data_IF_490373257603
#
_entry.id   IF_490373257603
#
_cell.length_a   1.000
_cell.length_b   1.000
_cell.length_c   1.000
_cell.angle_alpha   90.00
_cell.angle_beta   90.00
_cell.angle_gamma   90.00
#
_symmetry.space_group_name_H-M   'P 1'
#
loop_
_entity.id
_entity.type
_entity.pdbx_description
1 polymer ?
#
# COMPACT_ATOMS: atom_id res chain seq x y z
N UNK A 1 -6.43 -81.31 27.91
CA UNK A 1 -6.45 -81.48 26.41
C UNK A 1 -5.80 -80.89 25.60
N UNK A 2 -4.48 -80.48 25.91
CA UNK A 2 -3.90 -81.01 24.19
C UNK A 2 -3.65 -80.19 23.11
N UNK A 3 -2.95 -79.19 22.81
CA UNK A 3 -1.21 -79.10 22.59
C UNK A 3 -0.76 -80.40 21.44
N UNK A 4 -0.07 -80.39 20.92
CA UNK A 4 0.79 -80.94 19.56
C UNK A 4 -0.01 -81.06 18.45
N UNK A 5 0.44 -80.83 17.12
CA UNK A 5 1.79 -81.04 16.56
C UNK A 5 2.20 -80.27 14.88
N UNK A 6 3.35 -79.31 14.46
CA UNK A 6 4.21 -80.02 13.56
C UNK A 6 4.15 -80.67 12.53
N UNK A 7 4.38 -79.94 11.23
CA UNK A 7 6.08 -80.32 10.41
C UNK A 7 5.93 -79.32 9.34
N UNK A 8 6.97 -78.45 8.98
CA UNK A 8 8.38 -78.86 8.57
C UNK A 8 8.02 -79.14 7.00
N UNK A 9 8.70 -78.73 5.75
CA UNK A 9 9.48 -77.65 5.82
C UNK A 9 10.18 -77.45 4.53
N UNK A 10 10.74 -76.76 3.68
CA UNK A 10 11.96 -76.36 2.50
C UNK A 10 11.52 -75.34 1.84
N UNK A 11 12.92 -74.29 1.83
CA UNK A 11 13.77 -74.20 0.90
C UNK A 11 13.59 -73.16 -0.13
N UNK A 12 14.11 -71.66 0.82
CA UNK A 12 15.05 -71.26 -0.10
C UNK A 12 15.21 -69.92 -1.07
N UNK A 13 15.90 -68.26 -0.64
CA UNK A 13 16.62 -67.79 -1.13
C UNK A 13 16.47 -67.15 -2.09
N UNK A 14 16.10 -65.70 -1.68
CA UNK A 14 16.90 -64.18 -1.76
C UNK A 14 16.79 -63.74 -3.44
N UNK A 15 16.24 -62.43 -3.17
CA UNK A 15 16.87 -61.09 -3.18
C UNK A 15 17.13 -60.76 -5.01
N UNK A 16 16.11 -59.76 -5.28
CA UNK A 16 16.00 -58.15 -5.93
C UNK A 16 16.78 -58.15 -7.05
N UNK A 17 16.26 -57.20 -7.22
CA UNK A 17 16.74 -56.14 -8.88
C UNK A 17 16.74 -56.34 -10.27
N UNK A 18 16.07 -55.11 -11.06
CA UNK A 18 16.57 -54.84 -12.09
C UNK A 18 15.78 -54.77 -13.19
N UNK A 19 15.53 -53.57 -13.84
CA UNK A 19 15.29 -53.09 -15.15
C UNK A 19 13.86 -53.87 -16.13
N UNK A 20 13.20 -53.72 -17.05
CA UNK A 20 13.46 -52.09 -18.19
C UNK A 20 12.26 -52.30 -19.19
N UNK A 21 12.08 -51.19 -19.70
CA UNK A 21 11.61 -50.87 -21.25
C UNK A 21 10.31 -51.30 -21.96
N UNK A 22 9.93 -50.22 -22.45
CA UNK A 22 9.32 -49.19 -23.16
C UNK A 22 8.07 -49.55 -23.62
N UNK A 23 7.24 -48.67 -24.59
CA UNK A 23 7.57 -47.47 -25.56
C UNK A 23 6.55 -46.68 -25.72
N UNK A 24 6.54 -45.37 -25.57
CA UNK A 24 5.30 -44.69 -27.05
C UNK A 24 4.29 -44.23 -26.65
N UNK A 25 4.01 -43.21 -26.94
CA UNK A 25 3.99 -41.63 -27.63
C UNK A 25 2.74 -41.12 -27.91
N UNK A 26 2.28 -39.85 -27.25
CA UNK A 26 1.42 -39.05 -28.15
C UNK A 26 1.65 -37.94 -27.15
N UNK A 27 2.13 -36.30 -27.91
CA UNK A 27 2.49 -35.30 -27.77
C UNK A 27 1.41 -34.02 -27.73
N UNK A 28 1.02 -33.44 -26.56
CA UNK A 28 -0.11 -32.29 -27.35
C UNK A 28 0.89 -30.93 -26.36
N UNK A 29 1.15 -30.39 -27.43
CA UNK A 29 1.61 -29.31 -27.18
C UNK A 29 1.13 -28.00 -26.04
N UNK A 30 2.05 -27.88 -24.93
CA UNK A 30 2.02 -26.64 -23.81
C UNK A 30 1.96 -25.68 -24.92
N UNK A 31 1.16 -24.55 -24.95
CA UNK A 31 1.40 -23.20 -25.35
C UNK A 31 2.24 -22.46 -24.03
N UNK A 32 3.06 -22.62 -23.68
CA UNK A 32 3.66 -22.33 -22.42
C UNK A 32 3.56 -20.47 -22.56
N UNK A 33 3.23 -19.77 -22.02
CA UNK A 33 2.79 -18.70 -21.86
C UNK A 33 4.69 -18.32 -20.91
N UNK A 34 5.91 -17.80 -21.98
CA UNK A 34 6.55 -17.32 -21.23
C UNK A 34 6.31 -15.70 -21.12
N UNK A 35 5.87 -15.45 -19.68
CA UNK A 35 6.42 -14.12 -19.23
C UNK A 35 7.07 -14.40 -18.12
N UNK A 36 8.09 -14.72 -18.14
CA UNK A 36 8.69 -15.01 -16.80
C UNK A 36 9.13 -13.13 -16.50
N UNK A 37 8.11 -13.04 -14.97
CA UNK A 37 8.59 -12.32 -14.57
C UNK A 37 9.74 -11.82 -14.10
N UNK A 38 10.90 -10.82 -13.67
CA UNK A 38 11.99 -10.61 -13.03
C UNK A 38 11.88 -10.68 -11.73
N UNK A 39 11.44 -11.64 -11.28
CA UNK A 39 10.97 -12.13 -9.77
C UNK A 39 12.17 -13.33 -9.21
N UNK A 40 13.05 -13.65 -10.66
CA UNK A 40 13.51 -14.86 -10.13
C UNK A 40 15.41 -14.61 -10.34
N UNK A 41 16.00 -13.44 -9.76
CA UNK A 41 16.90 -13.11 -9.76
C UNK A 41 17.43 -12.48 -8.07
N UNK A 42 16.69 -12.47 -7.42
CA UNK A 42 17.02 -12.81 -5.81
C UNK A 42 17.41 -14.10 -5.06
N UNK A 43 18.26 -14.53 -5.14
CA UNK A 43 18.94 -15.88 -3.96
C UNK A 43 18.39 -15.66 -2.86
N UNK A 44 17.05 -15.90 -2.37
CA UNK A 44 16.65 -16.75 -1.72
C UNK A 44 15.28 -16.57 -1.31
N UNK A 45 14.03 -16.89 -2.03
CA UNK A 45 13.04 -17.19 -2.31
C UNK A 45 12.61 -18.72 -2.32
N UNK A 46 12.87 -19.06 -1.58
CA UNK A 46 12.63 -20.64 -1.54
C UNK A 46 12.17 -20.42 0.49
N UNK A 47 11.50 -19.74 0.35
CA UNK A 47 10.82 -19.40 1.73
C UNK A 47 9.86 -20.97 1.51
N UNK A 48 10.08 -21.62 3.22
CA UNK A 48 8.95 -22.20 3.40
C UNK A 48 7.86 -21.52 3.74
N UNK A 49 6.30 -22.14 3.80
CA UNK A 49 5.02 -21.67 4.38
C UNK A 49 5.62 -21.44 6.19
N UNK A 50 5.93 -20.54 6.27
CA UNK A 50 6.27 -20.28 7.51
C UNK A 50 5.32 -18.70 7.99
N UNK A 51 4.17 -18.77 8.77
CA UNK A 51 3.88 -17.64 8.76
C UNK A 51 4.45 -16.38 9.13
N UNK A 52 4.16 -15.52 8.05
CA UNK A 52 4.82 -14.00 7.96
C UNK A 52 4.11 -13.47 9.31
N UNK A 53 5.01 -13.61 10.36
CA UNK A 53 4.76 -13.00 11.79
C UNK A 53 4.33 -11.76 10.67
N UNK A 54 3.04 -11.15 10.55
CA UNK A 54 2.78 -9.65 10.73
C UNK A 54 3.18 -8.45 12.21
N UNK A 55 4.67 -8.35 11.62
CA UNK A 55 5.09 -7.34 12.78
C UNK A 55 4.88 -6.16 12.36
N UNK A 56 4.25 -5.24 13.53
CA UNK A 56 4.02 -3.95 12.88
C UNK A 56 5.00 -2.95 13.07
N UNK A 57 5.49 -2.28 12.49
CA UNK A 57 6.71 -1.66 13.14
C UNK A 57 6.15 -0.28 13.62
N UNK A 58 6.48 0.01 15.05
CA UNK A 58 6.40 1.20 15.71
C UNK A 58 7.80 1.69 15.35
N UNK A 59 7.43 3.02 14.66
CA UNK A 59 8.51 4.04 14.63
C UNK A 59 9.13 4.35 16.33
N UNK A 60 10.51 4.23 16.07
CA UNK A 60 10.97 4.84 16.79
C UNK A 60 10.76 6.40 17.79
N UNK A 61 11.04 6.36 18.55
CA UNK A 61 11.13 7.88 19.01
C UNK A 61 12.08 8.47 18.87
N UNK A 62 11.84 9.77 18.31
CA UNK A 62 13.17 10.65 17.98
C UNK A 62 13.61 11.69 19.32
N UNK A 63 14.76 11.48 19.38
CA UNK A 63 15.52 12.47 20.21
C UNK A 63 14.81 13.80 20.49
N UNK A 64 14.81 14.46 21.71
CA UNK A 64 13.85 15.81 22.13
C UNK A 64 14.05 16.94 21.19
N UNK A 65 15.95 16.86 20.77
CA UNK A 65 16.31 17.79 19.71
C UNK A 65 16.04 17.92 18.21
N UNK A 66 15.95 16.51 17.74
CA UNK A 66 15.46 16.39 16.95
C UNK A 66 13.96 17.03 16.61
N UNK A 67 13.17 16.44 17.53
CA UNK A 67 12.22 16.77 17.14
C UNK A 67 11.63 18.00 17.68
N UNK A 68 12.26 18.92 18.22
CA UNK A 68 11.86 20.23 18.33
C UNK A 68 12.89 21.17 17.14
N UNK A 69 14.04 20.64 16.48
CA UNK A 69 14.68 21.21 15.55
C UNK A 69 13.57 21.02 14.35
N UNK A 70 12.86 19.75 14.10
CA UNK A 70 11.89 19.67 13.03
C UNK A 70 10.58 20.40 13.30
N UNK A 71 10.17 20.50 14.61
CA UNK A 71 8.95 21.68 14.97
C UNK A 71 9.24 22.84 14.48
N UNK A 72 10.31 23.65 14.62
CA UNK A 72 10.78 25.01 14.39
C UNK A 72 11.08 25.56 12.95
N UNK A 73 11.23 24.27 12.19
CA UNK A 73 11.15 24.32 10.77
C UNK A 73 10.27 24.63 10.16
N UNK A 74 8.93 24.01 10.26
CA UNK A 74 7.64 23.98 10.02
C UNK A 74 7.22 25.26 9.54
N UNK A 75 6.44 25.21 8.01
CA UNK A 75 5.76 26.11 7.67
C UNK A 75 4.39 26.49 8.86
N UNK A 76 3.79 27.72 8.45
CA UNK A 76 2.51 28.40 9.05
C UNK A 76 1.55 27.35 8.50
N UNK A 77 1.51 26.80 7.51
CA UNK A 77 0.48 25.83 7.17
C UNK A 77 0.80 24.47 7.95
N UNK A 78 2.17 23.68 8.01
CA UNK A 78 2.32 22.85 8.59
C UNK A 78 2.16 23.07 10.39
N UNK A 79 2.57 23.90 10.79
CA UNK A 79 2.65 24.15 12.32
C UNK A 79 1.17 25.00 12.59
N UNK A 80 0.19 25.39 12.03
CA UNK A 80 -0.93 25.09 12.53
C UNK A 80 -2.10 24.02 12.78
N UNK A 81 -1.62 22.96 11.24
CA UNK A 81 -2.28 21.95 11.67
C UNK A 81 -2.02 20.80 12.50
N UNK A 82 -0.44 20.69 12.86
CA UNK A 82 0.40 20.20 13.70
C UNK A 82 -0.06 20.89 15.21
N UNK A 83 -0.29 22.16 15.65
CA UNK A 83 -0.92 22.29 16.61
C UNK A 83 -2.44 22.39 17.11
N UNK A 84 -3.05 22.14 15.74
CA UNK A 84 -4.42 21.76 15.95
C UNK A 84 -4.58 20.08 16.13
N UNK A 85 -4.01 19.29 15.50
CA UNK A 85 -3.78 18.33 16.06
C UNK A 85 -3.49 17.88 17.12
N UNK A 86 -2.58 18.10 17.86
CA UNK A 86 -1.90 18.24 18.79
C UNK A 86 -2.84 18.80 20.19
N UNK A 87 -3.66 19.92 20.03
CA UNK A 87 -5.25 20.09 20.57
C UNK A 87 -6.08 19.19 20.47
N UNK A 88 -6.38 18.64 19.23
CA UNK A 88 -7.81 17.16 19.11
C UNK A 88 -7.05 16.10 20.12
N UNK A 89 -5.94 15.64 19.70
CA UNK A 89 -5.37 14.24 20.88
C UNK A 89 -5.48 14.59 22.12
N UNK A 90 -5.43 16.01 22.57
CA UNK A 90 -5.23 16.20 23.86
C UNK A 90 -6.53 16.56 25.07
N UNK A 91 -7.35 16.72 23.38
CA UNK A 91 -8.53 17.66 24.43
C UNK A 91 -9.96 16.92 24.20
N UNK A 92 -9.74 15.88 22.85
CA UNK A 92 -10.75 15.40 22.31
C UNK A 92 -10.62 13.54 22.08
N UNK A 93 -10.18 12.91 22.84
CA UNK A 93 -9.37 11.53 22.83
C UNK A 93 -10.54 10.64 22.46
N UNK A 94 -11.94 10.50 22.32
CA UNK A 94 -12.86 10.17 21.64
C UNK A 94 -13.24 10.80 20.75
N UNK A 95 -12.99 11.88 20.41
CA UNK A 95 -13.65 12.36 19.02
C UNK A 95 -13.04 11.58 18.26
N UNK A 96 -13.49 11.49 16.88
CA UNK A 96 -13.27 10.41 15.75
C UNK A 96 -13.01 11.82 14.89
N UNK A 97 -12.04 12.15 14.32
CA UNK A 97 -11.60 12.94 13.23
C UNK A 97 -11.22 12.50 11.80
N UNK A 98 -11.10 12.95 10.60
CA UNK A 98 -11.01 12.74 8.90
C UNK A 98 -10.48 13.73 8.38
N UNK A 99 -8.66 14.13 8.57
CA UNK A 99 -8.50 14.88 7.83
C UNK A 99 -7.38 14.69 6.19
N UNK A 100 -8.18 15.32 5.06
CA UNK A 100 -6.92 14.93 3.99
C UNK A 100 -6.16 16.11 3.96
N UNK A 101 -4.77 16.05 3.86
CA UNK A 101 -3.82 16.73 3.74
C UNK A 101 -3.54 16.45 2.15
N UNK A 102 -3.82 17.48 1.53
CA UNK A 102 -3.38 18.18 -0.22
C UNK A 102 -1.94 18.78 -0.04
N UNK A 103 -1.51 18.55 -1.25
CA UNK A 103 -0.51 19.53 -1.49
C UNK A 103 0.42 19.20 -2.28
N UNK A 104 1.51 19.99 -3.75
CA UNK A 104 1.67 19.41 -4.42
C UNK A 104 2.94 18.25 -4.09
N UNK A 105 3.68 17.80 -5.27
CA UNK A 105 4.80 17.38 -4.95
C UNK A 105 6.20 18.28 -4.14
N UNK A 106 6.45 17.97 -3.63
CA UNK A 106 7.43 18.87 -2.48
C UNK A 106 7.16 20.03 -1.43
N UNK A 107 5.94 19.93 -1.24
CA UNK A 107 5.30 20.88 -0.28
C UNK A 107 5.55 20.48 1.13
N UNK A 108 6.44 19.08 1.76
CA UNK A 108 6.73 18.67 3.07
C UNK A 108 5.79 17.67 3.43
N UNK A 109 4.51 17.58 2.99
CA UNK A 109 3.73 16.13 3.26
C UNK A 109 4.12 14.76 4.19
N UNK A 110 5.49 14.56 3.48
CA UNK A 110 6.08 13.90 4.44
C UNK A 110 6.64 14.05 5.78
N UNK A 111 7.37 15.61 5.89
CA UNK A 111 7.79 16.03 7.17
C UNK A 111 6.78 16.46 8.37
N UNK A 112 5.15 16.98 7.62
CA UNK A 112 4.19 17.00 8.38
C UNK A 112 3.91 15.66 8.87
N UNK A 113 3.88 14.59 8.05
CA UNK A 113 3.19 13.68 8.55
C UNK A 113 4.68 12.60 10.29
N UNK A 114 5.71 12.60 9.62
CA UNK A 114 7.04 12.49 10.69
C UNK A 114 6.49 13.53 12.03
N UNK A 115 6.21 14.59 11.89
CA UNK A 115 6.17 15.47 12.88
C UNK A 115 5.09 15.17 14.15
N UNK A 116 3.70 14.70 13.27
CA UNK A 116 2.46 14.35 13.86
C UNK A 116 2.30 13.07 14.92
N UNK A 117 2.94 12.21 13.90
CA UNK A 117 3.63 10.56 14.33
C UNK A 117 4.06 10.77 15.23
N UNK A 118 5.34 11.42 15.42
CA UNK A 118 5.59 11.81 16.68
C UNK A 118 5.66 12.56 18.04
N UNK A 119 4.84 13.32 18.01
CA UNK A 119 3.85 14.26 18.52
C UNK A 119 2.88 13.00 19.06
N UNK A 120 1.98 12.72 18.20
CA UNK A 120 1.18 11.62 19.39
C UNK A 120 1.85 10.35 19.20
N UNK A 121 2.86 9.98 19.51
CA UNK A 121 3.50 9.10 19.93
C UNK A 121 4.46 9.35 21.46
N UNK A 122 4.67 10.55 21.58
CA UNK A 122 4.88 11.49 22.65
C UNK A 122 3.91 11.65 23.76
N UNK A 123 2.51 11.54 23.30
CA UNK A 123 2.13 11.47 23.70
C UNK A 123 0.93 10.26 24.41
N UNK A 124 1.12 9.58 23.98
CA UNK A 124 0.06 8.25 23.89
C UNK A 124 0.75 7.44 24.68
N UNK A 125 2.22 7.21 24.56
CA UNK A 125 3.05 6.39 25.28
C UNK A 125 3.33 6.50 26.86
N UNK A 126 3.08 7.71 27.21
CA UNK A 126 2.74 8.21 28.83
C UNK A 126 1.79 8.19 29.49
N UNK A 127 0.61 7.43 28.49
CA UNK A 127 -0.86 7.21 29.21
C UNK A 127 -0.68 6.06 30.30
N UNK A 128 -1.19 5.81 31.25
CA UNK A 128 -0.54 5.28 32.43
C UNK A 128 -0.59 3.49 32.14
N UNK A 129 -1.20 2.81 30.95
CA UNK A 129 -2.14 1.42 31.23
C UNK A 129 -1.71 0.72 29.40
N UNK A 130 -0.28 1.44 29.15
CA UNK A 130 0.11 0.48 27.71
C UNK A 130 1.65 -0.60 28.13
N UNK A 131 1.48 -1.18 27.11
CA UNK A 131 2.65 -2.10 26.50
C UNK A 131 2.93 -1.60 25.78
N UNK A 132 4.56 -2.17 25.99
CA UNK A 132 5.65 -1.52 24.98
C UNK A 132 5.50 -1.93 23.34
N UNK A 133 4.68 -2.93 23.08
CA UNK A 133 4.11 -3.41 21.91
C UNK A 133 2.98 -2.38 21.34
N UNK A 134 2.14 -2.08 22.56
CA UNK A 134 0.66 -1.47 21.66
C UNK A 134 0.90 -0.63 20.24
N UNK A 135 0.04 -0.70 19.59
CA UNK A 135 0.40 -0.12 18.41
C UNK A 135 -0.66 1.34 18.52
N UNK A 136 -0.52 2.68 18.52
CA UNK A 136 -1.35 3.78 18.63
C UNK A 136 -1.86 4.07 17.51
N UNK A 137 -0.70 4.03 16.14
CA UNK A 137 -1.07 4.68 14.81
C UNK A 137 -0.66 3.68 14.09
N UNK A 138 -1.00 3.24 12.89
CA UNK A 138 -0.32 2.87 11.87
C UNK A 138 -0.15 3.66 10.44
N UNK A 139 1.26 3.10 9.76
CA UNK A 139 1.16 4.67 8.59
C UNK A 139 1.11 3.58 7.85
N UNK A 140 0.02 4.19 6.79
CA UNK A 140 0.13 2.88 5.32
C UNK A 140 0.58 3.72 4.12
N UNK A 141 1.04 2.90 3.07
CA UNK A 141 0.67 3.40 1.57
C UNK A 141 0.19 2.64 0.92
N UNK A 142 -0.14 2.54 -0.41
CA UNK A 142 -0.43 1.70 -1.59
C UNK A 142 0.81 0.90 -2.61
N UNK A 143 2.14 1.48 -2.34
CA UNK A 143 3.02 0.83 -2.80
C UNK A 143 4.43 0.73 -1.92
N UNK A 144 4.73 0.04 -1.76
CA UNK A 144 6.31 -0.76 -1.21
C UNK A 144 6.90 0.62 -0.85
N UNK A 145 7.37 0.85 -1.98
CA UNK A 145 8.58 2.24 -1.76
C UNK A 145 7.55 3.22 -0.83
N UNK A 146 6.76 3.80 -1.43
CA UNK A 146 5.65 4.39 -0.62
C UNK A 146 5.76 4.68 1.25
N UNK A 147 5.25 3.42 1.24
CA UNK A 147 5.47 2.86 2.71
C UNK A 147 6.64 2.67 3.50
N UNK A 148 7.99 2.65 2.88
CA UNK A 148 9.37 2.36 3.23
C UNK A 148 9.68 4.01 3.61
N UNK A 149 9.39 4.66 2.56
CA UNK A 149 9.36 6.07 2.72
C UNK A 149 9.43 6.82 3.72
N UNK A 150 8.07 6.22 4.83
CA UNK A 150 7.36 7.34 5.88
C UNK A 150 7.43 6.43 6.73
N UNK A 151 8.06 5.11 6.49
CA UNK A 151 8.49 4.21 7.77
C UNK A 151 7.25 3.18 8.25
N UNK A 152 6.51 3.17 7.38
CA UNK A 152 5.20 2.30 7.21
C UNK A 152 5.37 1.24 6.14
N UNK A 153 3.84 0.55 6.58
CA UNK A 153 3.63 -0.80 5.45
C UNK A 153 2.57 -0.63 4.52
N UNK A 154 2.95 -1.76 3.18
CA UNK A 154 1.48 -1.48 2.31
C UNK A 154 0.18 -1.56 3.18
N UNK A 155 -0.63 -0.82 2.49
CA UNK A 155 -2.29 -0.85 2.76
C UNK A 155 -2.78 -2.66 2.50
N UNK A 156 -2.43 -3.44 1.63
CA UNK A 156 -2.66 -4.92 1.48
C UNK A 156 -1.96 -5.76 2.32
N UNK A 157 -0.44 -5.18 3.43
CA UNK A 157 0.17 -6.10 4.02
C UNK A 157 -0.72 -5.81 5.34
N UNK A 158 -0.78 -4.67 5.98
CA UNK A 158 -1.51 -4.41 7.30
C UNK A 158 -2.66 -4.81 7.63
N UNK A 159 -3.97 -4.70 6.43
CA UNK A 159 -4.79 -5.67 6.12
C UNK A 159 -5.29 -6.79 5.72
N UNK A 160 -4.52 -7.15 5.49
CA UNK A 160 -4.23 -8.74 4.85
C UNK A 160 -5.26 -9.27 3.57
N UNK A 161 -5.30 -7.97 2.67
CA UNK A 161 -5.86 -8.00 1.50
C UNK A 161 -5.12 -8.74 0.58
N UNK A 162 -5.92 -10.16 -0.16
CA UNK A 162 -5.24 -10.30 -0.91
C UNK A 162 -6.26 -9.66 -2.64
N UNK A 163 -5.00 -9.63 -3.67
CA UNK A 163 -5.44 -9.01 -4.96
C UNK A 163 -6.77 -9.53 -5.87
N UNK A 164 -7.84 -10.04 -4.83
CA UNK A 164 -8.90 -10.82 -5.71
C UNK A 164 -9.93 -9.18 -4.97
N UNK A 165 -9.95 -8.56 -5.56
CA UNK A 165 -10.67 -7.28 -4.72
C UNK A 165 -12.54 -7.19 -4.75
N UNK A 166 -12.81 -8.45 -5.62
CA UNK A 166 -14.72 -8.65 -5.59
C UNK A 166 -14.80 -9.62 -4.69
N UNK A 167 -14.24 -9.99 -4.11
CA UNK A 167 -13.83 -11.34 -3.52
C UNK A 167 -13.76 -10.55 -2.09
N UNK A 168 -13.51 -9.65 -2.07
CA UNK A 168 -12.69 -9.00 -0.76
C UNK A 168 -13.88 -7.65 -0.05
N UNK A 169 -14.43 -7.56 -1.14
CA UNK A 169 -15.69 -6.05 -0.88
C UNK A 169 -16.66 -7.49 0.13
N UNK A 170 -16.58 -8.93 0.10
CA UNK A 170 -18.07 -9.76 0.30
C UNK A 170 -17.11 -10.69 1.38
N UNK A 171 -16.03 -11.00 1.67
CA UNK A 171 -15.36 -11.92 2.32
C UNK A 171 -14.78 -11.16 3.49
N UNK A 172 -15.54 -11.53 4.78
CA UNK A 172 -14.68 -11.38 6.32
C UNK A 172 -13.90 -12.19 6.71
N UNK A 173 -12.74 -11.56 7.28
CA UNK A 173 -11.37 -12.25 7.56
C UNK A 173 -11.99 -13.52 7.83
N UNK A 174 -10.66 -14.36 8.17
CA UNK A 174 -11.04 -15.79 8.94
C UNK A 174 -11.32 -15.34 10.25
N UNK A 175 -11.88 -15.93 11.67
CA UNK A 175 -11.73 -16.26 12.63
C UNK A 175 -10.40 -15.94 13.25
N UNK A 176 -9.19 -16.46 12.76
CA UNK A 176 -8.33 -16.33 13.82
C UNK A 176 -7.11 -15.24 13.17
N UNK A 177 -7.14 -14.80 11.50
CA UNK A 177 -7.11 -13.46 11.04
C UNK A 177 -7.33 -12.49 11.90
N UNK A 178 -8.75 -12.39 12.20
CA UNK A 178 -9.54 -11.14 12.53
C UNK A 178 -8.95 -11.40 14.42
N UNK A 179 -8.91 -12.01 14.83
CA UNK A 179 -8.38 -12.32 16.28
C UNK A 179 -7.08 -12.28 16.63
N UNK A 180 -6.21 -12.56 15.41
CA UNK A 180 -4.89 -12.02 15.58
C UNK A 180 -4.67 -10.51 15.23
N UNK A 181 -5.51 -9.67 14.33
CA UNK A 181 -5.62 -8.32 14.28
C UNK A 181 -6.09 -7.09 15.35
N UNK A 182 -7.39 -7.96 15.97
CA UNK A 182 -8.27 -7.46 17.34
C UNK A 182 -7.14 -7.29 18.36
N UNK A 183 -6.59 -8.18 18.76
CA UNK A 183 -5.35 -8.41 19.43
C UNK A 183 -4.22 -7.26 19.56
N UNK A 184 -3.81 -7.28 18.14
CA UNK A 184 -2.64 -6.46 17.70
C UNK A 184 -2.99 -4.84 17.71
N UNK A 185 -4.05 -4.57 17.06
CA UNK A 185 -4.51 -3.41 16.75
C UNK A 185 -5.81 -2.66 18.04
N UNK A 186 -5.82 -3.54 19.11
CA UNK A 186 -6.51 -3.09 20.29
C UNK A 186 -6.67 -1.51 20.65
N UNK A 187 -5.34 -1.17 20.77
CA UNK A 187 -5.05 0.25 21.22
C UNK A 187 -4.81 1.12 19.94
N UNK A 188 -5.10 1.40 18.89
CA UNK A 188 -4.89 1.86 17.81
C UNK A 188 -6.05 2.84 17.67
N UNK A 189 -5.89 4.04 17.63
CA UNK A 189 -6.33 5.19 17.58
C UNK A 189 -6.43 6.25 16.30
N UNK A 190 -5.12 5.93 15.75
CA UNK A 190 -5.14 7.10 14.22
C UNK A 190 -4.57 5.79 13.53
N UNK A 191 -5.22 5.65 12.02
CA UNK A 191 -4.87 5.49 11.01
C UNK A 191 -4.06 6.83 10.11
N UNK A 192 -3.09 6.34 8.88
CA UNK A 192 -3.02 7.01 8.38
C UNK A 192 -2.17 6.47 6.97
N UNK A 193 -2.67 7.23 5.73
CA UNK A 193 -2.97 6.90 4.79
C UNK A 193 -1.84 7.82 3.74
N UNK A 194 -0.66 7.54 3.23
CA UNK A 194 0.38 8.27 2.39
C UNK A 194 -0.41 7.76 0.62
N UNK A 195 0.32 8.86 -0.17
CA UNK A 195 -0.50 8.91 -1.45
C UNK A 195 -1.99 7.84 -1.23
N UNK A 196 -2.86 9.13 -1.13
CA UNK A 196 -4.01 8.42 -1.61
C UNK A 196 -4.80 8.34 -2.82
N UNK A 197 -3.68 9.55 -3.55
CA UNK A 197 -4.12 9.54 -4.98
C UNK A 197 -4.08 8.04 -5.87
N UNK A 198 -3.27 7.03 -5.51
CA UNK A 198 -3.24 5.70 -6.26
C UNK A 198 -4.15 4.65 -5.52
N UNK A 199 -5.01 5.60 -4.21
CA UNK A 199 -5.92 4.56 -3.49
C UNK A 199 -7.02 4.22 -4.39
N UNK A 200 -7.96 3.00 -4.95
CA UNK A 200 -9.09 3.22 -5.14
C UNK A 200 -10.36 3.16 -4.18
N UNK A 201 -11.30 3.76 -4.66
CA UNK A 201 -12.79 3.86 -3.69
C UNK A 201 -12.80 2.26 -3.33
N UNK A 202 -12.74 0.89 -3.82
CA UNK A 202 -12.56 -0.35 -4.03
C UNK A 202 -11.97 -0.51 -2.46
N UNK A 203 -10.51 -0.22 -2.79
CA UNK A 203 -9.81 -0.51 -1.20
C UNK A 203 -9.80 0.78 -0.42
N UNK A 204 -10.11 2.00 -0.44
CA UNK A 204 -10.64 2.47 1.00
C UNK A 204 -11.73 2.09 1.56
N UNK A 205 -12.89 1.34 0.82
CA UNK A 205 -14.16 0.31 1.00
C UNK A 205 -13.70 -0.73 1.86
N UNK A 206 -12.92 -1.15 1.25
CA UNK A 206 -12.22 -2.51 2.42
C UNK A 206 -11.59 -2.11 3.05
N UNK A 207 -10.94 -1.42 3.34
CA UNK A 207 -9.92 -0.93 4.64
C UNK A 207 -10.52 0.02 6.02
N UNK A 208 -12.16 0.03 5.42
CA UNK A 208 -13.20 1.10 6.15
C UNK A 208 -14.10 -0.57 6.46
N UNK A 209 -14.42 -1.54 5.84
CA UNK A 209 -14.92 -3.05 6.43
C UNK A 209 -14.31 -3.43 7.44
N UNK A 210 -12.59 -3.52 6.67
CA UNK A 210 -11.92 -4.40 7.66
C UNK A 210 -11.94 -3.61 9.09
N UNK A 211 -11.72 -2.33 9.49
CA UNK A 211 -11.80 -1.80 11.09
C UNK A 211 -13.11 -2.15 11.44
N UNK A 212 -13.94 -2.21 10.70
CA UNK A 212 -15.29 -2.13 11.42
C UNK A 212 -15.44 -3.65 11.92
N UNK A 213 -15.14 -4.73 11.23
CA UNK A 213 -14.83 -5.99 11.56
C UNK A 213 -13.69 -5.80 12.62
N UNK A 214 -12.96 -5.59 12.77
CA UNK A 214 -11.38 -5.61 13.83
C UNK A 214 -12.26 -5.37 14.95
N UNK A 215 -12.72 -3.66 15.04
CA UNK A 215 -13.04 -2.92 16.16
C UNK A 215 -14.75 -3.15 16.85
N UNK A 216 -15.28 -4.03 15.76
CA UNK A 216 -16.74 -4.52 15.94
C UNK A 216 -17.34 -2.88 16.43
N UNK A 217 -17.90 -2.34 15.28
CA UNK A 217 -18.37 -0.89 15.54
C UNK A 217 -18.02 -0.22 14.20
N UNK A 218 -19.34 -0.14 13.75
CA UNK A 218 -20.41 -0.08 12.71
C UNK A 218 -20.29 1.83 12.13
N UNK A 219 -19.63 2.63 13.13
CA UNK A 219 -18.84 3.92 12.78
C UNK A 219 -17.95 3.52 11.69
N UNK A 220 -17.40 4.61 10.56
CA UNK A 220 -16.69 4.52 9.75
C UNK A 220 -15.63 4.58 10.26
N UNK A 221 -14.44 3.80 9.33
CA UNK A 221 -13.37 2.65 10.34
C UNK A 221 -13.26 2.29 11.42
N UNK A 222 -14.70 1.21 11.82
CA UNK A 222 -14.64 1.13 13.12
C UNK A 222 -14.38 2.42 14.08
N UNK A 223 -14.71 3.41 14.28
CA UNK A 223 -13.75 4.44 14.96
C UNK A 223 -13.07 5.20 15.07
N UNK A 224 -11.86 4.52 14.27
CA UNK A 224 -10.54 5.60 14.28
C UNK A 224 -10.27 6.17 13.15
N UNK A 225 -10.21 7.21 13.95
CA UNK A 225 -9.49 8.75 13.01
C UNK A 225 -8.51 8.21 11.67
N UNK A 226 -8.72 9.17 11.12
CA UNK A 226 -8.59 8.76 9.68
C UNK A 226 -7.64 10.32 9.32
N UNK A 227 -5.95 9.90 8.54
CA UNK A 227 -5.93 11.22 8.03
C UNK A 227 -4.98 10.47 6.35
N UNK A 228 -5.20 10.92 5.46
CA UNK A 228 -5.10 10.85 4.18
C UNK A 228 -3.99 11.30 3.77
N UNK A 229 -3.03 11.92 2.96
CA UNK A 229 -2.09 12.26 2.41
C UNK A 229 -1.78 12.15 1.34
N UNK A 230 -1.69 13.11 0.80
CA UNK A 230 -1.29 12.66 -0.99
C UNK A 230 -1.55 14.11 -2.07
N UNK A 231 -1.47 13.78 -3.47
CA UNK A 231 -1.73 14.56 -4.22
C UNK A 231 -2.71 13.99 -5.44
N UNK A 232 -3.65 14.27 -5.95
CA UNK A 232 -4.59 14.18 -6.73
C UNK A 232 -4.21 14.58 -8.10
N UNK A 233 -3.39 15.39 -8.66
CA UNK A 233 -2.73 15.69 -9.78
C UNK A 233 -1.49 14.49 -10.12
N UNK A 234 -0.89 13.93 -9.25
CA UNK A 234 0.07 12.74 -9.11
C UNK A 234 -1.13 11.56 -10.09
N UNK A 235 -0.40 10.52 -10.28
CA UNK A 235 -0.78 9.13 -10.34
C UNK A 235 -2.23 8.63 -9.44
N UNK A 236 -3.23 8.66 -10.80
CA UNK A 236 -4.43 7.93 -10.11
C UNK A 236 -4.01 6.26 -9.63
N UNK A 237 -5.43 5.96 -9.13
CA UNK A 237 -5.41 4.46 -8.88
C UNK A 237 -5.64 3.89 -10.35
N UNK A 238 -4.42 2.82 -10.53
CA UNK A 238 -4.32 1.84 -11.56
C UNK A 238 -5.75 1.32 -12.15
N UNK A 239 -6.43 1.58 -12.97
CA UNK A 239 -7.80 0.75 -13.76
C UNK A 239 -8.98 1.00 -12.55
N UNK A 240 -8.85 2.03 -11.96
CA UNK A 240 -9.74 2.02 -10.40
C UNK A 240 -10.16 3.15 -10.89
N UNK A 241 -11.46 3.38 -9.94
CA UNK A 241 -11.91 4.81 -9.45
C UNK A 241 -11.20 5.45 -8.79
N UNK A 242 -10.75 6.83 -8.46
CA UNK A 242 -10.65 7.20 -7.41
C UNK A 242 -11.22 7.23 -5.94
N UNK A 243 -10.38 7.05 -4.68
CA UNK A 243 -11.48 7.78 -3.37
C UNK A 243 -13.00 8.49 -3.48
N UNK A 244 -12.64 9.44 -3.96
CA UNK A 244 -13.81 10.62 -4.23
C UNK A 244 -14.74 10.14 -5.24
N UNK A 245 -14.73 8.81 -5.96
CA UNK A 245 -15.43 8.45 -7.08
C UNK A 245 -16.93 8.10 -6.26
N UNK A 246 -18.31 7.95 -6.37
CA UNK A 246 -18.93 7.08 -5.85
C UNK A 246 -18.49 5.27 -6.14
N UNK A 247 -18.47 4.18 -4.90
CA UNK A 247 -18.52 2.92 -5.55
C UNK A 247 -19.64 2.81 -6.75
N UNK A 248 -19.31 3.12 -7.81
CA UNK A 248 -20.15 2.33 -8.66
C UNK A 248 -20.20 1.09 -8.74
N UNK A 249 -21.60 0.44 -9.05
CA UNK A 249 -21.78 -1.07 -8.94
C UNK A 249 -20.90 -1.72 -9.87
N UNK A 250 -19.76 -1.65 -9.52
CA UNK A 250 -18.80 -2.58 -9.96
C UNK A 250 -19.36 -3.65 -10.58
N UNK A 251 -20.74 -4.22 -9.82
CA UNK A 251 -21.02 -5.28 -10.03
C UNK A 251 -21.96 -5.25 -11.47
N UNK A 252 -22.03 -4.00 -12.25
CA UNK A 252 -22.35 -4.04 -13.05
C UNK A 252 -21.59 -4.34 -14.42
N UNK A 253 -20.33 -4.12 -14.08
CA UNK A 253 -19.19 -4.58 -14.95
C UNK A 253 -18.63 -5.81 -14.92
N UNK A 254 -19.05 -6.25 -13.72
CA UNK A 254 -18.85 -8.19 -13.49
C UNK A 254 -20.03 -8.75 -13.91
N UNK A 255 -21.43 -8.59 -14.10
CA UNK A 255 -22.28 -9.16 -14.85
C UNK A 255 -21.92 -9.35 -16.43
N UNK A 256 -21.06 -8.55 -16.76
CA UNK A 256 -20.84 -9.00 -18.57
C UNK A 256 -20.00 -10.93 -18.21
N UNK A 257 -19.82 -11.49 -17.41
CA UNK A 257 -18.94 -12.71 -17.37
C UNK A 257 -20.25 -13.68 -17.33
N UNK A 258 -21.46 -13.43 -16.67
CA UNK A 258 -22.23 -14.26 -16.99
C UNK A 258 -23.86 -13.55 -17.75
N UNK A 259 -24.11 -14.38 -19.03
CA UNK A 259 -25.11 -13.71 -19.84
C UNK A 259 -26.19 -13.03 -19.26
N UNK A 260 -26.66 -12.20 -18.55
CA UNK A 260 -27.65 -11.76 -17.97
C UNK A 260 -27.62 -10.56 -17.57
N UNK A 261 -28.07 -9.75 -18.90
CA UNK A 261 -28.28 -8.53 -18.98
C UNK A 261 -29.23 -7.75 -17.76
N UNK A 262 -28.84 -7.29 -16.70
CA UNK A 262 -29.71 -6.24 -15.62
C UNK A 262 -29.56 -5.03 -16.12
N UNK A 263 -29.86 -4.37 -17.62
CA UNK A 263 -30.03 -2.91 -17.62
C UNK A 263 -30.27 -1.51 -16.66
N UNK A 264 -29.85 -1.52 -15.91
CA UNK A 264 -30.39 -0.53 -14.83
C UNK A 264 -29.99 0.92 -15.33
N UNK A 265 -31.02 1.16 -16.13
CA UNK A 265 -31.28 2.22 -17.24
C UNK A 265 -32.08 3.65 -15.85
N UNK A 266 -30.77 4.13 -16.07
CA UNK A 266 -31.14 5.92 -15.23
C UNK A 266 -31.16 6.10 -13.97
N UNK A 267 -29.77 6.14 -13.17
CA UNK A 267 -29.68 6.65 -12.05
C UNK A 267 -29.23 8.06 -12.15
N UNK A 268 -29.94 9.02 -11.67
CA UNK A 268 -28.71 10.50 -11.84
C UNK A 268 -27.16 10.12 -11.42
N UNK A 269 -26.90 11.24 -12.75
CA UNK A 269 -25.37 11.71 -12.53
C UNK A 269 -24.85 12.75 -11.63
N UNK A 270 -25.93 12.75 -10.23
CA UNK A 270 -26.00 13.50 -9.38
C UNK A 270 -25.09 13.15 -8.68
N UNK A 271 -23.51 13.90 -8.83
CA UNK A 271 -22.01 14.02 -8.02
C UNK A 271 -21.88 13.64 -7.04
N UNK A 272 -22.46 11.80 -6.31
CA UNK A 272 -22.72 11.14 -5.29
C UNK A 272 -20.56 10.83 -4.82
N UNK A 273 -20.14 11.70 -4.15
CA UNK A 273 -18.89 11.65 -3.38
C UNK A 273 -19.05 9.82 -2.89
N UNK A 274 -17.91 9.40 -2.75
CA UNK A 274 -18.16 8.26 -1.53
C UNK A 274 -18.86 8.28 -0.65
N UNK A 275 -19.51 8.25 -0.24
CA UNK A 275 -19.91 8.21 1.51
C UNK A 275 -19.14 8.69 2.80
N UNK A 276 -17.89 7.86 2.73
CA UNK A 276 -16.71 7.74 3.36
C UNK A 276 -16.07 9.08 3.13
N UNK A 277 -15.68 9.67 1.53
CA UNK A 277 -15.25 10.01 1.41
C UNK A 277 -15.61 11.36 1.98
N UNK A 278 -17.00 11.59 1.79
CA UNK A 278 -17.77 13.12 2.07
C UNK A 278 -17.04 13.36 3.54
N UNK A 279 -17.05 12.70 4.45
CA UNK A 279 -16.18 13.23 5.87
C UNK A 279 -15.12 13.90 6.06
N UNK A 280 -13.94 13.51 4.89
CA UNK A 280 -12.58 14.30 5.26
C UNK A 280 -12.67 16.10 5.00
N UNK A 281 -12.35 16.20 6.34
CA UNK A 281 -12.12 18.05 6.19
C UNK A 281 -10.35 18.19 5.30
N UNK A 282 -10.66 19.03 4.59
CA UNK A 282 -9.37 19.02 3.33
C UNK A 282 -8.42 20.29 3.99
N UNK A 283 -7.20 20.19 4.08
CA UNK A 283 -6.02 21.13 4.17
C UNK A 283 -4.93 20.70 3.19
N UNK A 284 -4.62 22.11 2.39
CA UNK A 284 -4.16 22.14 1.25
C UNK A 284 -3.08 22.79 1.59
N UNK A 285 -1.63 22.06 1.79
CA UNK A 285 -0.58 22.60 1.84
C UNK A 285 0.27 23.62 0.28
N UNK A 286 0.59 24.66 0.42
CA UNK A 286 1.22 25.41 -0.78
C UNK A 286 2.53 25.79 -1.03
N UNK A 287 3.00 25.24 0.29
CA UNK A 287 4.31 26.49 -0.12
C UNK A 287 5.01 25.34 -0.52
N UNK A 288 6.44 25.48 -1.36
CA UNK A 288 6.99 24.53 -1.89
C UNK A 288 8.51 24.13 -1.09
N UNK A 289 8.92 23.08 -0.72
CA UNK A 289 9.88 23.00 0.21
C UNK A 289 10.83 22.56 -0.49
N UNK A 290 10.77 21.96 -1.58
CA UNK A 290 12.26 20.83 -2.30
C UNK A 290 12.54 22.09 -2.86
N UNK A 291 12.15 22.71 -3.88
CA UNK A 291 12.92 23.42 -4.73
C UNK A 291 12.96 24.70 -4.35
N UNK A 292 12.89 25.02 -3.64
CA UNK A 292 13.23 26.17 -2.64
C UNK A 292 14.20 27.59 -3.59
N UNK A 293 15.41 27.02 -4.37
CA UNK A 293 16.36 27.65 -4.92
C UNK A 293 16.31 27.53 -6.49
N UNK A 294 14.99 27.01 -6.97
CA UNK A 294 14.60 27.03 -8.48
C UNK A 294 12.88 27.22 -8.26
N UNK A 295 12.41 28.52 -7.95
CA UNK A 295 11.17 28.83 -7.98
C UNK A 295 10.66 28.36 -9.48
N UNK A 296 11.13 29.38 -10.14
CA UNK A 296 11.27 29.12 -11.76
C UNK A 296 10.65 27.62 -12.17
N UNK A 297 11.54 27.17 -11.65
CA UNK A 297 11.23 25.59 -12.22
C UNK A 297 10.22 24.41 -11.36
N UNK A 298 10.02 24.77 -9.79
CA UNK A 298 8.74 24.61 -8.92
C UNK A 298 7.35 25.10 -9.95
N UNK A 299 7.71 26.45 -10.70
CA UNK A 299 6.10 26.88 -10.92
C UNK A 299 5.91 26.22 -11.97
N UNK A 300 7.09 25.65 -13.15
CA UNK A 300 7.21 25.26 -14.42
C UNK A 300 6.57 23.84 -14.37
N UNK A 301 6.79 23.11 -13.18
CA UNK A 301 6.17 21.97 -12.71
C UNK A 301 4.87 22.25 -12.23
N UNK A 302 4.59 22.81 -11.42
CA UNK A 302 2.78 23.23 -11.13
C UNK A 302 2.19 22.60 -12.19
N UNK A 303 2.58 24.07 -13.23
CA UNK A 303 1.99 23.88 -14.23
C UNK A 303 1.58 22.78 -15.39
N UNK A 304 2.70 22.34 -15.02
CA UNK A 304 2.87 20.77 -15.30
C UNK A 304 1.85 19.86 -15.62
N UNK A 305 1.66 19.42 -13.69
CA UNK A 305 0.75 18.87 -13.03
C UNK A 305 -0.93 19.01 -13.38
N UNK A 306 -0.91 20.22 -13.69
CA UNK A 306 -2.50 21.06 -14.26
C UNK A 306 -2.40 21.06 -15.74
N UNK A 307 -1.78 20.93 -16.40
CA UNK A 307 -1.55 20.54 -17.43
C UNK A 307 -2.06 21.86 -18.30
N UNK A 308 -1.43 23.40 -17.68
CA UNK A 308 -1.28 24.83 -17.76
C UNK A 308 -0.10 25.06 -18.49
N UNK A 309 1.06 24.21 -19.00
CA UNK A 309 2.42 24.52 -19.84
C UNK A 309 2.70 25.55 -20.64
N UNK A 310 3.67 26.34 -20.20
CA UNK A 310 3.87 27.54 -21.43
C UNK A 310 4.87 27.52 -22.25
N UNK A 311 4.66 28.35 -22.96
CA UNK A 311 6.08 27.63 -24.29
C UNK A 311 7.46 28.05 -23.27
N UNK A 312 7.37 28.83 -22.42
CA UNK A 312 8.77 29.10 -22.02
C UNK A 312 8.92 28.31 -20.50
N UNK A 313 7.84 27.40 -20.38
CA UNK A 313 8.26 26.29 -19.37
C UNK A 313 8.95 24.84 -20.27
N UNK A 314 8.55 25.08 -21.57
CA UNK A 314 8.97 23.93 -22.22
C UNK A 314 10.20 24.35 -22.61
N UNK A 315 10.26 25.43 -22.98
CA UNK A 315 12.15 26.19 -23.24
C UNK A 315 13.00 25.57 -21.83
N UNK A 316 12.03 25.69 -20.90
CA UNK A 316 12.88 25.37 -19.77
C UNK A 316 13.50 23.89 -19.17
N UNK A 317 12.48 23.08 -19.89
CA UNK A 317 12.34 21.74 -19.69
C UNK A 317 13.44 20.96 -20.75
N UNK A 318 13.32 21.65 -21.97
CA UNK A 318 14.49 21.25 -23.17
C UNK A 318 15.72 22.03 -22.45
N UNK A 319 15.91 23.19 -21.64
CA UNK A 319 16.96 23.51 -21.46
C UNK A 319 18.06 22.70 -20.34
N UNK A 320 17.16 21.78 -19.90
CA UNK A 320 17.86 20.85 -19.09
C UNK A 320 17.91 19.54 -19.28
N UNK A 321 17.57 19.55 -21.08
CA UNK A 321 17.67 17.98 -21.11
C UNK A 321 19.16 17.76 -21.34
N UNK A 322 19.89 16.66 -21.34
CA UNK A 322 21.70 16.07 -21.00
C UNK A 322 21.63 15.53 -22.69
N UNK A 323 22.64 16.49 -23.33
CA UNK A 323 23.21 15.22 -24.47
C UNK A 323 23.74 14.17 -23.78
N UNK A 324 23.67 13.17 -24.41
CA UNK A 324 24.22 11.72 -24.07
C UNK A 324 25.74 12.09 -23.87
N UNK A 325 26.74 12.76 -24.06
CA UNK A 325 27.76 13.19 -23.96
C UNK A 325 28.68 14.07 -22.37
N UNK A 326 27.34 14.50 -21.82
CA UNK A 326 27.52 15.82 -20.73
C UNK A 326 26.30 14.94 -19.47
N UNK A 327 26.36 13.58 -19.35
CA UNK A 327 25.98 12.73 -18.76
C UNK A 327 26.89 13.25 -16.91
N UNK A 328 26.61 14.09 -15.73
CA UNK A 328 27.62 13.99 -14.95
C UNK A 328 28.15 12.54 -14.72
N UNK A 329 29.64 12.14 -14.11
CA UNK A 329 29.73 11.12 -14.04
C UNK A 329 29.29 10.31 -12.30
N UNK A 330 28.85 11.81 -11.57
CA UNK A 330 27.45 10.66 -10.47
C UNK A 330 26.49 10.35 -10.74
N UNK A 331 25.67 10.32 -12.14
CA UNK A 331 24.71 10.18 -12.31
C UNK A 331 24.76 8.70 -13.70
N UNK A 332 25.93 8.88 -13.94
CA UNK A 332 26.20 7.81 -14.80
C UNK A 332 25.96 5.98 -14.00
N UNK A 333 24.69 5.53 -13.96
CA UNK A 333 24.41 3.97 -13.80
C UNK A 333 25.78 3.34 -14.72
N UNK A 334 26.50 2.52 -12.93
CA UNK A 334 27.32 1.42 -14.61
C UNK A 334 26.92 0.38 -13.71
N UNK A 335 26.06 -0.02 -14.52
CA UNK A 335 25.12 -1.26 -14.77
C UNK A 335 25.38 -1.98 -16.14
N UNK A 336 26.24 -3.35 -15.45
CA UNK A 336 26.54 -4.02 -17.02
C UNK A 336 25.45 -4.13 -17.76
N UNK A 337 26.30 -3.53 -18.94
CA UNK A 337 24.91 -3.26 -20.21
C UNK A 337 24.78 -5.12 -20.74
N UNK A 338 25.28 -5.82 -20.05
CA UNK A 338 24.86 -7.28 -20.52
C UNK A 338 23.33 -7.68 -19.92
N UNK A 339 22.77 -7.13 -18.62
CA UNK A 339 21.26 -7.19 -17.76
C UNK A 339 20.52 -6.33 -18.47
N UNK A 340 20.44 -5.63 -19.65
CA UNK A 340 19.73 -4.90 -20.10
C UNK A 340 19.30 -5.57 -21.13
N UNK A 341 20.08 -6.39 -22.05
CA UNK A 341 19.91 -6.76 -23.09
C UNK A 341 18.48 -7.84 -23.53
N UNK A 342 18.40 -8.64 -22.25
CA UNK A 342 17.73 -9.68 -21.72
C UNK A 342 16.58 -9.22 -21.42
N UNK A 343 16.11 -8.09 -21.16
CA UNK A 343 14.56 -7.44 -20.88
C UNK A 343 14.20 -7.23 -22.34
N UNK A 344 15.00 -6.32 -23.21
CA UNK A 344 14.55 -5.71 -24.80
C UNK A 344 14.14 -6.78 -25.59
N UNK A 345 14.42 -8.25 -25.17
CA UNK A 345 14.20 -9.45 -26.03
C UNK A 345 12.80 -9.84 -25.88
N UNK A 346 12.44 -9.27 -24.96
CA UNK A 346 10.90 -9.94 -24.00
C UNK A 346 9.62 -9.20 -24.96
N UNK A 347 10.22 -8.08 -25.31
CA UNK A 347 8.90 -7.21 -25.96
C UNK A 347 8.75 -7.15 -27.26
N UNK A 348 9.48 -8.21 -27.80
CA UNK A 348 8.90 -8.66 -29.41
C UNK A 348 8.10 -9.54 -29.61
N UNK A 349 7.64 -10.15 -28.99
CA UNK A 349 6.20 -11.53 -28.95
C UNK A 349 5.65 -11.89 -28.00
N UNK A 350 4.50 -10.61 -28.06
CA UNK A 350 3.18 -11.26 -27.71
C UNK A 350 1.98 -9.98 -28.56
#
# INVERSE_FOLDING_TARGET
MQNIKEAEDDNAEDIDDTTVKTAEEFTIYEIGAKDSDIATEIPNLKGNETDSKNTFQIPNLLPDEEYKKILCNLNDKQRKYHDNFTHIIKTQPHEQFFHFISGAGGVGKSTLLKIITQTALRFWIHELQHQPDDIFFLITAPTGKAAFNVGGQTIHSVFTIVFSLVKELTMKLSADKRNTLMFKLKQLKLLIIDEISMVSAQLFQIVNNRLQEIFENSKPFGGISVIVMGDFNQLPPVMHDPVYYPLRDSISTIANIENEIICISQLDRTFYMSELWSHFKILELTEIMRQKDDIQFANALNRLAIGQTTDEDNALFQSRELSSLNIPEHARCEHNINTMQTLLRGIKTI
#
